data_IF_771043412577
#
_entry.id   IF_771043412577
#
_cell.length_a   1.000
_cell.length_b   1.000
_cell.length_c   1.000
_cell.angle_alpha   90.00
_cell.angle_beta   90.00
_cell.angle_gamma   90.00
#
_symmetry.space_group_name_H-M   'P 1'
#
loop_
_entity.id
_entity.type
_entity.pdbx_description
1 polymer ?
#
# COMPACT_ATOMS: atom_id res chain seq x y z
N UNK A 1 5.47 -7.14 -25.01
CA UNK A 1 4.10 -7.38 -24.17
C UNK A 1 4.23 -7.53 -22.30
N UNK A 2 3.31 -6.66 -22.01
CA UNK A 2 2.96 -6.43 -20.86
C UNK A 2 2.11 -7.61 -20.16
N UNK A 3 1.30 -8.27 -20.78
CA UNK A 3 0.59 -9.38 -20.32
C UNK A 3 1.71 -10.87 -19.66
N UNK A 4 2.51 -10.77 -20.48
CA UNK A 4 3.79 -11.66 -20.35
C UNK A 4 4.68 -11.12 -19.40
N UNK A 5 4.71 -9.86 -18.89
CA UNK A 5 5.27 -9.47 -17.63
C UNK A 5 4.69 -9.59 -16.24
N UNK A 6 3.44 -9.32 -16.49
CA UNK A 6 2.30 -10.04 -15.81
C UNK A 6 2.05 -11.28 -15.15
N UNK A 7 2.28 -11.94 -16.10
CA UNK A 7 2.53 -13.82 -15.73
C UNK A 7 3.73 -13.99 -14.91
N UNK A 8 4.81 -13.15 -15.91
CA UNK A 8 5.93 -13.75 -14.71
C UNK A 8 6.15 -12.62 -13.32
N UNK A 9 5.26 -11.84 -13.04
CA UNK A 9 4.99 -11.19 -11.76
C UNK A 9 4.39 -12.62 -10.95
N UNK A 10 2.95 -12.94 -11.43
CA UNK A 10 2.08 -13.46 -10.98
C UNK A 10 2.94 -14.93 -10.56
N UNK A 11 3.69 -15.19 -11.09
CA UNK A 11 4.21 -16.70 -11.13
C UNK A 11 5.05 -16.36 -9.73
N UNK A 12 5.49 -15.66 -9.33
CA UNK A 12 6.64 -15.34 -8.14
C UNK A 12 5.80 -14.81 -6.89
N UNK A 13 4.48 -14.37 -6.76
CA UNK A 13 3.57 -14.34 -5.63
C UNK A 13 3.75 -14.95 -4.51
N UNK A 14 3.22 -16.37 -4.81
CA UNK A 14 3.13 -17.22 -3.82
C UNK A 14 4.67 -17.76 -3.69
N UNK A 15 4.97 -18.18 -2.39
CA UNK A 15 5.97 -18.42 -1.80
C UNK A 15 5.80 -18.84 -0.10
N UNK A 16 5.80 -20.00 -0.11
CA UNK A 16 5.06 -20.66 1.13
C UNK A 16 5.97 -19.99 2.27
N UNK A 17 7.62 -20.01 1.89
CA UNK A 17 8.61 -19.42 2.95
C UNK A 17 8.89 -18.19 3.24
N UNK A 18 7.98 -17.35 2.55
CA UNK A 18 7.80 -15.64 2.87
C UNK A 18 6.37 -15.42 3.58
N UNK A 19 6.33 -14.60 4.58
CA UNK A 19 5.64 -14.27 5.30
C UNK A 19 4.10 -15.16 5.65
N UNK A 20 3.14 -14.70 5.01
CA UNK A 20 2.05 -15.84 5.37
C UNK A 20 1.64 -16.39 3.83
N UNK A 21 2.64 -16.61 2.89
CA UNK A 21 2.96 -17.38 2.00
C UNK A 21 2.88 -16.93 0.89
N UNK A 22 3.07 -15.62 0.73
CA UNK A 22 3.15 -14.30 -0.12
C UNK A 22 3.68 -13.42 -0.31
N UNK A 23 4.41 -12.73 -1.97
CA UNK A 23 5.13 -11.10 -1.87
C UNK A 23 3.95 -10.52 -2.04
N UNK A 24 2.62 -10.88 -2.94
CA UNK A 24 1.61 -9.69 -2.58
C UNK A 24 1.35 -8.84 -1.71
N UNK A 25 1.31 -8.79 -0.67
CA UNK A 25 1.47 -7.78 0.28
C UNK A 25 2.64 -6.82 -0.03
N UNK A 26 3.58 -6.96 0.16
CA UNK A 26 4.94 -6.15 0.08
C UNK A 26 4.92 -5.60 -1.88
N UNK A 27 4.76 -6.41 -2.77
CA UNK A 27 4.27 -5.90 -4.04
C UNK A 27 3.54 -4.98 -3.76
N UNK A 28 2.57 -4.99 -3.59
CA UNK A 28 1.63 -4.01 -3.17
C UNK A 28 1.69 -2.43 -2.44
N UNK A 29 2.98 -2.78 -1.46
CA UNK A 29 3.08 -2.04 -0.65
C UNK A 29 4.54 -1.11 -1.36
N UNK A 30 5.20 -2.28 -2.39
CA UNK A 30 6.42 -1.32 -2.88
C UNK A 30 5.63 0.05 -4.23
N UNK A 31 4.54 -0.71 -4.84
CA UNK A 31 4.11 0.54 -5.61
C UNK A 31 3.28 1.43 -5.27
N UNK A 32 2.80 1.86 -4.00
CA UNK A 32 2.29 2.62 -3.14
C UNK A 32 3.51 3.42 -2.78
N UNK A 33 4.78 2.87 -1.95
CA UNK A 33 5.37 4.11 -1.53
C UNK A 33 6.31 4.38 -2.75
N UNK A 34 6.35 3.77 -3.68
CA UNK A 34 7.30 4.20 -5.15
C UNK A 34 5.99 5.79 -5.64
N UNK A 35 4.74 5.18 -5.47
CA UNK A 35 4.08 6.14 -5.90
C UNK A 35 3.74 7.81 -4.70
N UNK A 36 3.46 7.12 -3.87
CA UNK A 36 3.25 7.78 -3.20
C UNK A 36 3.80 9.16 -2.44
N UNK A 37 4.74 9.42 -2.92
CA UNK A 37 5.75 10.70 -2.95
C UNK A 37 5.33 11.90 -3.65
N UNK A 38 4.50 11.62 -4.70
CA UNK A 38 3.92 12.81 -5.40
C UNK A 38 3.35 14.41 -4.66
N UNK A 39 3.48 15.29 -5.01
CA UNK A 39 2.92 16.36 -4.28
C UNK A 39 2.79 17.47 -6.02
N UNK A 40 1.30 17.63 -5.54
CA UNK A 40 0.69 18.71 -7.15
C UNK A 40 1.04 19.56 -7.05
N UNK A 41 1.89 20.48 -6.08
CA UNK A 41 2.16 21.69 -5.96
C UNK A 41 3.12 21.82 -6.65
N UNK A 42 4.73 20.51 -6.08
CA UNK A 42 5.99 20.92 -6.50
C UNK A 42 6.07 20.11 -7.98
N UNK A 43 5.01 19.17 -8.25
CA UNK A 43 4.99 18.55 -9.32
C UNK A 43 6.02 17.47 -9.24
N UNK A 44 6.90 17.15 -8.36
CA UNK A 44 7.79 16.10 -8.53
C UNK A 44 7.34 14.94 -7.17
N UNK A 45 8.18 13.74 -7.25
CA UNK A 45 8.09 12.45 -6.90
C UNK A 45 6.67 11.82 -7.95
N UNK A 46 6.50 11.05 -7.39
CA UNK A 46 5.38 9.80 -7.98
C UNK A 46 6.47 8.78 -8.94
N UNK A 47 5.26 8.16 -9.03
CA UNK A 47 6.21 6.63 -9.97
C UNK A 47 6.84 6.54 -11.22
N UNK A 48 6.90 8.04 -11.54
CA UNK A 48 7.77 7.81 -13.00
C UNK A 48 9.24 8.17 -12.92
N UNK A 49 9.95 7.86 -12.25
CA UNK A 49 10.84 7.44 -12.15
C UNK A 49 12.09 6.68 -11.55
N UNK A 50 11.10 5.96 -10.49
CA UNK A 50 11.32 5.19 -9.70
C UNK A 50 12.80 4.88 -9.27
N UNK A 51 12.68 5.79 -8.50
CA UNK A 51 13.99 6.71 -7.45
C UNK A 51 14.44 6.00 -6.37
N UNK A 52 13.58 4.86 -5.94
CA UNK A 52 13.80 4.04 -5.17
C UNK A 52 14.91 3.04 -5.30
N UNK A 53 15.05 2.41 -6.56
CA UNK A 53 16.67 2.56 -6.90
C UNK A 53 17.69 3.10 -6.68
N UNK A 54 17.53 3.47 -6.11
CA UNK A 54 18.69 5.23 -5.52
C UNK A 54 18.66 4.74 -3.51
N UNK A 55 20.12 4.92 -3.48
CA UNK A 55 20.56 4.93 -1.67
C UNK A 55 19.65 5.97 -1.09
N UNK A 56 19.11 7.62 -1.39
CA UNK A 56 18.75 8.29 -0.79
C UNK A 56 17.05 8.22 -0.20
N UNK A 57 16.22 7.72 -1.52
CA UNK A 57 15.08 7.29 -1.25
C UNK A 57 15.00 5.85 -0.66
N UNK A 58 15.57 5.29 -1.16
CA UNK A 58 15.56 3.42 -0.56
C UNK A 58 16.14 3.53 1.01
N UNK A 59 16.98 4.63 1.64
CA UNK A 59 17.22 4.18 2.59
C UNK A 59 16.43 5.48 3.84
N UNK A 60 15.08 6.00 3.02
CA UNK A 60 14.13 6.57 3.74
C UNK A 60 12.97 5.60 5.33
N UNK A 61 13.22 6.25 5.97
CA UNK A 61 12.45 4.83 7.23
C UNK A 61 11.01 4.00 6.87
N UNK A 62 10.83 5.34 6.03
CA UNK A 62 9.07 4.49 5.29
C UNK A 62 8.96 3.43 4.60
N UNK A 63 10.69 3.44 3.85
CA UNK A 63 10.69 2.33 2.75
C UNK A 63 11.11 0.81 3.02
N UNK A 64 11.95 0.62 4.74
CA UNK A 64 12.35 -0.31 5.45
C UNK A 64 11.61 -1.52 4.60
N UNK A 65 12.24 -2.34 4.65
CA UNK A 65 11.98 -4.09 4.27
C UNK A 65 11.46 -4.18 2.56
N UNK A 66 11.15 -2.82 1.82
CA UNK A 66 10.86 -2.68 0.83
C UNK A 66 12.21 -3.28 -0.75
N UNK A 67 13.72 -3.42 0.03
CA UNK A 67 14.33 -4.01 -0.88
C UNK A 67 14.26 -5.24 -1.48
N UNK A 68 13.76 -6.43 -0.41
CA UNK A 68 13.15 -7.85 -0.08
C UNK A 68 12.33 -7.80 -1.48
N UNK A 69 11.23 -6.40 -1.67
CA UNK A 69 10.23 -6.31 -2.95
C UNK A 69 10.80 -6.26 -4.08
N UNK A 70 12.11 -5.01 -4.24
CA UNK A 70 12.60 -4.78 -5.68
C UNK A 70 13.70 -6.03 -6.01
N UNK A 71 13.85 -6.96 -4.72
CA UNK A 71 15.10 -7.63 -5.25
C UNK A 71 14.31 -9.54 -5.88
N UNK A 72 13.58 -9.52 -5.15
CA UNK A 72 12.28 -10.54 -6.00
C UNK A 72 11.87 -9.95 -7.58
N UNK A 73 11.50 -8.56 -7.80
CA UNK A 73 10.63 -8.14 -9.11
C UNK A 73 12.40 -8.42 -10.00
N UNK A 74 13.41 -8.10 -9.57
CA UNK A 74 14.69 -8.46 -10.57
C UNK A 74 14.82 -9.65 -11.12
N UNK A 75 14.15 -10.55 -11.10
CA UNK A 75 14.46 -11.75 -11.17
C UNK A 75 13.05 -11.64 -12.88
N UNK A 76 12.27 -11.04 -12.72
CA UNK A 76 11.41 -10.33 -13.93
C UNK A 76 11.78 -9.42 -14.47
N UNK A 77 12.92 -8.57 -14.19
CA UNK A 77 13.44 -7.77 -15.01
C UNK A 77 14.59 -8.39 -15.86
N UNK A 78 15.27 -8.93 -15.25
CA UNK A 78 16.08 -10.06 -15.83
C UNK A 78 15.52 -10.71 -17.06
N UNK A 79 14.05 -11.24 -17.24
CA UNK A 79 13.47 -11.55 -18.32
C UNK A 79 13.19 -10.74 -19.04
N UNK A 80 12.82 -9.53 -19.01
CA UNK A 80 12.30 -8.71 -19.82
C UNK A 80 12.83 -7.15 -19.11
N UNK A 81 14.20 -6.94 -20.10
CA UNK A 81 15.13 -5.87 -19.92
C UNK A 81 14.43 -4.54 -20.46
N UNK A 82 13.88 -4.78 -21.18
CA UNK A 82 12.64 -3.27 -21.97
C UNK A 82 11.92 -2.78 -20.95
N UNK A 83 11.45 -3.32 -20.19
CA UNK A 83 10.25 -2.82 -19.43
C UNK A 83 11.40 -1.73 -18.02
N UNK A 84 10.53 -0.57 -17.86
CA UNK A 84 11.13 0.30 -16.76
C UNK A 84 10.71 -0.09 -16.02
N UNK A 85 11.72 0.51 -14.63
CA UNK A 85 11.47 -0.37 -13.40
C UNK A 85 10.12 0.46 -13.08
N UNK A 86 9.56 1.71 -13.19
CA UNK A 86 8.25 2.36 -12.94
C UNK A 86 7.25 1.69 -13.18
N UNK A 87 7.54 0.82 -14.52
CA UNK A 87 6.37 0.21 -15.20
C UNK A 87 5.99 -1.06 -14.72
N UNK A 88 7.58 -1.71 -14.06
CA UNK A 88 7.70 -3.22 -13.37
C UNK A 88 6.92 -2.91 -11.83
N UNK A 89 7.30 -2.14 -11.21
CA UNK A 89 6.88 -1.96 -9.85
C UNK A 89 5.05 -1.55 -9.56
N UNK A 90 4.70 -0.91 -10.49
CA UNK A 90 3.49 -0.37 -10.68
C UNK A 90 2.68 -1.67 -11.24
N UNK A 91 2.90 -2.01 -11.76
CA UNK A 91 2.66 -3.72 -12.49
C UNK A 91 2.43 -4.41 -11.43
N UNK A 92 3.55 -4.89 -10.69
CA UNK A 92 2.98 -5.68 -9.50
C UNK A 92 2.65 -5.27 -8.68
N UNK A 93 2.02 -3.86 -8.29
CA UNK A 93 0.94 -3.74 -7.63
C UNK A 93 -0.36 -3.79 -7.64
N UNK A 94 -0.89 -3.92 -9.05
CA UNK A 94 -1.85 -4.35 -10.03
C UNK A 94 -1.64 -6.29 -9.72
N UNK A 95 -0.58 -6.84 -9.81
CA UNK A 95 -1.11 -8.27 -10.03
C UNK A 95 -1.15 -8.92 -8.63
N UNK A 96 -0.61 -7.90 -7.97
CA UNK A 96 -0.62 -8.37 -6.19
C UNK A 96 -2.47 -8.11 -5.73
N UNK A 97 -3.20 -7.14 -6.31
CA UNK A 97 -4.44 -6.81 -6.43
C UNK A 97 -5.27 -8.07 -6.71
N UNK A 98 -4.55 -8.15 -8.12
CA UNK A 98 -5.86 -9.04 -8.89
C UNK A 98 -5.79 -10.33 -8.33
N UNK A 99 -4.24 -10.88 -8.22
CA UNK A 99 -4.14 -12.18 -8.21
C UNK A 99 -4.39 -12.44 -6.29
N UNK A 100 -4.35 -11.75 -5.49
CA UNK A 100 -4.96 -12.34 -4.52
C UNK A 100 -6.35 -12.10 -4.27
N UNK A 101 -7.14 -11.84 -5.17
CA UNK A 101 -8.86 -11.50 -5.48
C UNK A 101 -9.31 -10.08 -5.57
N UNK A 102 -8.83 -9.36 -5.36
CA UNK A 102 -9.03 -8.03 -5.70
C UNK A 102 -9.69 -7.85 -7.23
N UNK A 103 -10.02 -6.23 -7.28
CA UNK A 103 -10.95 -6.14 -8.54
C UNK A 103 -10.16 -5.55 -9.45
N UNK A 104 -10.28 -5.82 -10.59
CA UNK A 104 -9.40 -5.48 -11.84
C UNK A 104 -8.94 -4.52 -12.14
N UNK A 105 -7.99 -3.81 -12.15
CA UNK A 105 -7.34 -2.37 -11.42
C UNK A 105 -6.86 -2.45 -13.21
N UNK A 106 -7.24 -1.36 -13.84
CA UNK A 106 -6.48 -0.60 -15.27
C UNK A 106 -5.36 0.35 -14.77
N UNK A 107 -4.13 -0.39 -15.89
CA UNK A 107 -3.13 0.30 -15.82
C UNK A 107 -2.41 0.16 -17.12
N UNK A 108 -1.37 1.34 -17.54
CA UNK A 108 -0.74 1.69 -18.50
C UNK A 108 1.06 2.26 -18.25
N UNK A 109 1.33 1.28 -19.31
CA UNK A 109 2.92 1.68 -19.11
C UNK A 109 2.90 3.04 -19.27
N UNK A 110 4.73 2.80 -19.38
CA UNK A 110 5.24 4.64 -20.10
C UNK A 110 5.60 5.58 -19.15
N UNK A 111 5.99 4.84 -17.72
CA UNK A 111 7.26 5.37 -16.86
C UNK A 111 8.64 5.35 -17.46
N UNK A 112 9.39 6.51 -17.09
CA UNK A 112 10.74 6.40 -18.15
C UNK A 112 11.75 6.11 -17.01
N UNK A 113 11.94 5.91 -16.06
CA UNK A 113 12.95 5.87 -15.32
C UNK A 113 13.60 7.12 -15.41
N UNK A 114 14.25 7.60 -13.97
CA UNK A 114 14.75 9.00 -14.07
C UNK A 114 16.66 8.77 -12.92
N UNK A 115 17.01 9.78 -13.08
CA UNK A 115 18.23 9.75 -12.03
C UNK A 115 17.55 9.84 -10.83
N UNK A 116 19.33 10.17 -10.25
CA UNK A 116 19.62 9.82 -8.34
C UNK A 116 18.60 11.82 -8.13
N UNK A 117 19.08 12.55 -8.93
CA UNK A 117 18.46 14.13 -8.73
C UNK A 117 16.81 13.89 -8.67
N UNK A 118 16.23 12.84 -9.29
CA UNK A 118 14.92 12.97 -9.72
C UNK A 118 13.90 12.25 -7.82
N UNK A 119 14.88 12.28 -6.76
CA UNK A 119 14.33 11.12 -5.44
C UNK A 119 13.56 12.59 -4.98
N UNK A 120 12.63 12.14 -4.39
CA UNK A 120 11.75 13.40 -3.49
C UNK A 120 12.31 13.22 -2.14
N UNK A 121 11.99 14.20 -1.55
CA UNK A 121 12.44 14.27 -0.14
C UNK A 121 12.15 13.60 0.72
N UNK A 122 12.37 13.16 1.75
CA UNK A 122 11.98 12.40 2.63
C UNK A 122 10.78 12.77 3.61
N UNK A 123 9.51 12.18 4.12
CA UNK A 123 8.91 12.81 4.75
C UNK A 123 7.54 12.74 3.79
N UNK A 124 7.49 12.87 3.01
CA UNK A 124 6.08 12.69 2.25
C UNK A 124 4.90 11.45 2.58
N UNK A 125 5.53 10.16 2.93
CA UNK A 125 4.27 9.33 3.10
C UNK A 125 4.40 9.23 4.21
N UNK A 126 2.92 8.69 4.42
CA UNK A 126 2.62 8.60 5.77
C UNK A 126 2.68 8.26 7.28
N UNK A 127 2.96 8.76 8.17
CA UNK A 127 3.30 8.38 9.19
C UNK A 127 1.88 7.75 10.17
N UNK A 128 2.10 6.62 10.25
CA UNK A 128 1.23 5.11 11.04
C UNK A 128 0.61 5.58 12.36
N UNK A 129 1.41 6.38 12.85
CA UNK A 129 1.48 6.37 14.34
C UNK A 129 0.80 7.59 14.57
N UNK A 130 0.43 8.42 13.48
CA UNK A 130 -0.30 9.58 13.72
C UNK A 130 -2.24 9.59 13.98
N UNK A 131 -2.89 9.56 14.86
CA UNK A 131 -4.32 9.12 15.18
C UNK A 131 -5.19 10.05 14.85
N UNK A 132 -4.39 11.80 14.75
CA UNK A 132 -5.20 12.38 13.88
C UNK A 132 -5.76 12.71 12.23
N UNK A 133 -7.05 12.59 11.75
CA UNK A 133 -7.74 12.62 10.59
C UNK A 133 -6.67 13.97 9.45
N UNK A 134 -6.47 14.76 10.25
CA UNK A 134 -6.31 15.81 9.54
C UNK A 134 -4.69 15.66 8.78
N UNK A 135 -3.77 14.72 10.46
CA UNK A 135 -2.65 13.90 9.09
C UNK A 135 -2.48 13.63 8.05
N UNK A 136 -3.35 12.47 7.58
CA UNK A 136 -4.14 11.73 6.72
C UNK A 136 -4.71 12.68 5.67
N UNK A 137 -4.75 13.75 5.95
CA UNK A 137 -5.69 14.93 4.80
C UNK A 137 -4.30 15.83 4.55
N UNK A 138 -3.63 16.07 5.07
CA UNK A 138 -1.96 16.81 4.63
C UNK A 138 -1.48 16.15 3.66
N UNK A 139 -1.36 14.66 4.19
CA UNK A 139 -0.72 13.89 3.22
C UNK A 139 -1.23 13.57 2.35
N UNK A 140 -2.23 12.94 2.11
CA UNK A 140 -2.87 12.52 0.91
C UNK A 140 -3.72 13.73 0.08
N UNK A 141 -3.62 14.84 0.33
CA UNK A 141 -4.48 15.57 -0.46
C UNK A 141 -3.33 16.47 -1.02
N UNK A 142 -1.84 16.47 -1.07
CA UNK A 142 -0.72 16.95 -1.72
C UNK A 142 -0.94 15.83 -2.86
N UNK A 143 -1.32 14.57 -2.74
CA UNK A 143 -0.90 13.80 -3.83
C UNK A 143 -2.29 14.37 -4.75
N UNK A 144 -3.23 14.70 -4.45
CA UNK A 144 -4.89 15.04 -5.04
C UNK A 144 -5.81 14.18 -4.75
N UNK A 145 -5.86 13.45 -3.57
CA UNK A 145 -6.81 12.29 -3.22
C UNK A 145 -7.84 13.49 -2.19
N UNK A 146 -8.70 12.97 -2.46
CA UNK A 146 -9.90 13.71 -1.16
C UNK A 146 -10.38 12.05 -0.15
N UNK A 147 -11.25 12.71 0.52
CA UNK A 147 -11.53 12.17 1.74
C UNK A 147 -12.17 10.26 1.08
N UNK A 148 -12.80 10.65 0.36
CA UNK A 148 -13.32 8.70 -0.02
C UNK A 148 -12.44 8.40 -0.73
N UNK A 149 -11.44 8.97 -1.59
CA UNK A 149 -10.24 8.39 -1.73
C UNK A 149 -9.49 7.58 -1.02
N UNK A 150 -9.13 8.70 0.34
CA UNK A 150 -8.41 8.40 1.41
C UNK A 150 -8.17 6.83 2.22
N UNK A 151 -9.65 7.09 2.41
CA UNK A 151 -10.59 5.69 2.75
C UNK A 151 -10.56 4.72 2.39
N UNK A 152 -10.91 4.89 0.78
CA UNK A 152 -10.57 3.61 -0.36
C UNK A 152 -9.52 3.21 -0.09
N UNK A 153 -8.08 3.92 -0.02
CA UNK A 153 -7.10 3.13 -0.21
C UNK A 153 -6.70 2.73 0.95
N UNK A 154 -7.44 2.96 2.03
CA UNK A 154 -6.97 2.20 3.11
C UNK A 154 -6.76 0.72 3.50
N UNK A 155 -8.29 0.63 2.47
CA UNK A 155 -8.70 -1.01 2.35
C UNK A 155 -7.81 -1.91 2.07
N UNK A 156 -6.36 -1.73 1.62
CA UNK A 156 -5.36 -2.06 1.15
C UNK A 156 -4.84 -3.18 2.53
N UNK A 157 -5.21 -2.32 3.45
CA UNK A 157 -4.58 -3.10 4.93
C UNK A 157 -5.45 -4.38 4.75
N UNK A 158 -6.03 -4.80 4.17
CA UNK A 158 -6.76 -6.22 4.01
C UNK A 158 -5.57 -7.21 3.96
N UNK A 159 -4.36 -6.78 2.90
CA UNK A 159 -3.83 -7.48 2.83
C UNK A 159 -2.14 -7.03 3.67
N UNK A 160 -1.69 -8.58 3.89
CA UNK A 160 -0.35 -8.52 4.62
C UNK A 160 -0.18 -8.01 6.05
N UNK A 161 0.84 -7.36 6.30
CA UNK A 161 1.34 -7.09 8.22
C UNK A 161 1.93 -6.44 8.29
N UNK A 162 2.40 -5.86 9.42
CA UNK A 162 3.40 -5.19 9.76
C UNK A 162 4.39 -6.18 10.49
N UNK A 163 5.62 -5.75 10.62
CA UNK A 163 6.83 -6.12 10.95
C UNK A 163 7.77 -5.23 11.68
N UNK A 164 7.94 -5.66 13.21
CA UNK A 164 9.41 -4.54 14.11
C UNK A 164 10.20 -3.73 13.30
N UNK A 165 10.42 -4.86 12.75
CA UNK A 165 12.24 -4.51 12.01
C UNK A 165 11.79 -3.59 10.36
N UNK A 166 10.80 -3.68 10.41
CA UNK A 166 10.11 -2.79 8.87
C UNK A 166 9.72 -1.23 9.33
N UNK A 167 8.19 -1.10 9.88
CA UNK A 167 7.45 -0.15 10.16
C UNK A 167 7.18 0.11 11.46
N UNK A 168 8.22 -0.85 12.47
CA UNK A 168 7.75 -0.53 14.04
C UNK A 168 6.80 -1.36 14.42
N UNK A 169 5.69 -1.40 14.10
CA UNK A 169 4.52 -1.85 13.86
C UNK A 169 4.06 -3.42 13.71
N UNK A 170 3.30 -3.97 15.07
CA UNK A 170 3.19 -5.94 14.35
C UNK A 170 2.23 -6.39 14.31
N UNK A 171 1.92 -7.19 13.27
CA UNK A 171 0.72 -8.31 12.96
C UNK A 171 -0.01 -8.05 12.04
N UNK A 172 -1.20 -8.55 11.52
CA UNK A 172 -2.18 -8.60 11.24
C UNK A 172 -3.16 -7.47 11.25
N UNK A 173 -3.78 -6.81 9.84
CA UNK A 173 -5.00 -5.92 10.40
C UNK A 173 -6.53 -7.38 10.43
N UNK A 174 -6.15 -8.62 9.42
CA UNK A 174 -7.31 -9.51 8.91
C UNK A 174 -6.52 -10.95 9.20
N UNK A 175 -8.20 -11.57 9.22
CA UNK A 175 -7.74 -13.01 9.63
C UNK A 175 -6.78 -13.47 8.38
N UNK A 176 -7.44 -13.12 6.83
CA UNK A 176 -6.94 -13.81 5.86
C UNK A 176 -5.77 -12.58 4.64
N UNK A 177 -4.59 -12.46 5.19
CA UNK A 177 -3.67 -11.20 5.00
C UNK A 177 -3.00 -11.58 3.07
N UNK A 178 -3.65 -12.46 2.76
CA UNK A 178 -3.33 -12.92 0.96
C UNK A 178 -4.41 -13.19 0.41
N UNK A 179 -5.42 -12.32 1.40
CA UNK A 179 -7.00 -12.25 0.41
C UNK A 179 -7.17 -11.38 0.44
N UNK A 180 -7.51 -10.08 -1.02
CA UNK A 180 -7.90 -9.02 -0.82
C UNK A 180 -9.70 -8.87 -0.98
N UNK A 181 -10.08 -8.66 0.16
CA UNK A 181 -11.40 -8.41 0.75
C UNK A 181 -11.64 -6.71 1.36
N UNK A 182 -13.02 -6.65 1.95
CA UNK A 182 -13.40 -5.60 2.25
C UNK A 182 -13.13 -5.92 3.63
N UNK A 183 -12.36 -6.68 4.20
CA UNK A 183 -12.24 -7.30 5.83
C UNK A 183 -11.87 -6.24 6.98
N UNK A 184 -10.74 -5.23 5.89
CA UNK A 184 -10.50 -4.06 6.87
C UNK A 184 -11.63 -3.31 7.58
N UNK A 185 -12.60 -2.92 6.87
CA UNK A 185 -13.63 -2.04 7.49
C UNK A 185 -14.16 -3.11 8.24
N UNK A 186 -14.47 -3.97 7.75
CA UNK A 186 -15.56 -4.99 8.73
C UNK A 186 -14.94 -4.68 10.13
N UNK A 187 -13.99 -5.57 10.02
CA UNK A 187 -12.70 -5.64 11.27
C UNK A 187 -12.45 -4.65 12.06
N UNK A 188 -12.50 -3.43 11.68
CA UNK A 188 -12.04 -2.11 11.90
C UNK A 188 -13.65 -1.40 12.94
N UNK A 189 -14.70 -2.02 12.31
CA UNK A 189 -16.25 -1.34 12.73
C UNK A 189 -17.05 -2.64 13.69
N UNK A 190 -16.46 -4.04 13.57
CA UNK A 190 -17.13 -4.77 14.39
C UNK A 190 -15.93 -5.61 15.28
N UNK A 191 -14.89 -5.21 15.63
CA UNK A 191 -14.25 -5.65 16.95
C UNK A 191 -14.07 -4.73 17.88
N UNK A 192 -13.71 -4.82 19.01
CA UNK A 192 -13.06 -4.18 20.34
C UNK A 192 -11.89 -3.93 19.73
N UNK A 193 -11.49 -2.90 19.65
CA UNK A 193 -9.78 -2.76 19.58
C UNK A 193 -9.46 -2.27 21.21
N UNK A 194 -8.52 -2.37 21.54
CA UNK A 194 -7.62 -1.50 22.67
C UNK A 194 -6.55 -1.72 22.30
N UNK A 195 -5.61 -0.76 23.33
CA UNK A 195 -4.44 -0.61 23.38
C UNK A 195 -3.32 -1.43 23.83
N UNK A 196 -2.74 -2.11 22.79
CA UNK A 196 -1.70 -2.82 23.17
C UNK A 196 -0.62 -3.04 23.96
N UNK A 197 -0.45 -3.35 24.85
CA UNK A 197 0.68 -3.23 25.83
C UNK A 197 1.95 -4.33 25.41
N UNK A 198 3.25 -3.23 25.12
CA UNK A 198 4.48 -4.37 24.51
C UNK A 198 5.40 -3.06 24.65
N UNK A 199 6.42 -3.62 23.97
CA UNK A 199 7.79 -2.86 23.64
C UNK A 199 7.68 -1.71 22.57
N UNK A 200 6.43 -1.87 21.66
CA UNK A 200 6.24 -1.44 20.21
C UNK A 200 6.04 -0.17 20.88
N UNK A 201 6.09 0.93 19.35
CA UNK A 201 5.02 1.72 19.28
C UNK A 201 3.70 1.50 19.51
N UNK A 202 3.23 2.48 19.99
CA UNK A 202 1.07 3.03 20.45
C UNK A 202 0.61 2.06 18.85
N UNK A 203 0.05 1.04 19.07
CA UNK A 203 -0.91 0.33 18.09
C UNK A 203 -2.39 -0.35 18.87
N UNK A 204 -3.09 -0.98 18.43
CA UNK A 204 -4.07 -2.02 19.25
C UNK A 204 -4.53 -2.77 18.73
N UNK A 205 -4.86 -3.76 19.40
CA UNK A 205 -5.14 -5.43 19.30
C UNK A 205 -6.19 -5.27 19.25
N UNK A 206 -7.22 -6.33 18.91
CA UNK A 206 -8.71 -7.08 19.07
C UNK A 206 -8.33 -7.67 20.38
N UNK A 207 -9.75 -6.74 21.36
CA UNK A 207 -9.30 -7.39 22.50
C UNK A 207 -9.95 -8.77 22.63
N UNK A 208 -10.37 -9.77 21.87
CA UNK A 208 -11.17 -11.03 22.18
C UNK A 208 -10.16 -11.74 21.65
N UNK A 209 -9.63 -11.80 20.31
CA UNK A 209 -8.87 -12.90 19.99
C UNK A 209 -6.91 -12.41 20.07
N UNK A 210 -6.57 -10.87 20.04
CA UNK A 210 -5.31 -10.58 20.30
C UNK A 210 -4.64 -11.21 19.11
N UNK A 211 -4.80 -11.20 18.08
CA UNK A 211 -4.12 -11.84 16.98
C UNK A 211 -4.17 -10.95 15.57
N UNK A 212 -5.30 -9.91 16.16
CA UNK A 212 -5.35 -8.77 14.83
C UNK A 212 -5.07 -7.51 15.35
N UNK A 213 -4.07 -6.48 14.68
CA UNK A 213 -3.99 -5.07 15.22
C UNK A 213 -4.74 -4.22 14.40
N UNK A 214 -4.93 -2.68 14.44
CA UNK A 214 -5.00 -1.72 14.11
C UNK A 214 -3.97 -0.27 14.13
N UNK A 215 -3.76 0.36 13.48
CA UNK A 215 -2.40 1.63 13.59
C UNK A 215 -3.75 2.43 13.98
N UNK A 216 -2.61 3.36 14.71
CA UNK A 216 -3.18 4.81 15.10
C UNK A 216 -4.29 5.37 13.84
N UNK A 217 -3.59 5.54 12.75
CA UNK A 217 -3.64 6.03 11.55
C UNK A 217 -5.21 5.37 11.01
N UNK A 218 -5.06 4.21 11.22
CA UNK A 218 -6.70 2.99 11.07
C UNK A 218 -7.59 3.57 12.18
N UNK A 219 -7.58 3.80 13.22
CA UNK A 219 -7.99 3.86 13.61
C UNK A 219 -8.87 5.68 13.54
N UNK A 220 -7.90 6.27 13.51
CA UNK A 220 -8.46 8.09 12.98
C UNK A 220 -9.58 7.57 12.09
N UNK A 221 -9.92 6.72 10.67
CA UNK A 221 -10.73 6.59 9.92
C UNK A 221 -12.00 6.13 10.61
N UNK A 222 -12.31 5.42 11.75
CA UNK A 222 -13.14 5.44 12.73
C UNK A 222 -13.86 6.66 13.69
N UNK A 223 -13.26 7.23 13.59
CA UNK A 223 -13.36 8.58 14.23
C UNK A 223 -13.71 10.01 14.26
N UNK A 224 -12.82 9.92 12.93
CA UNK A 224 -13.37 11.42 12.43
C UNK A 224 -14.89 10.97 11.37
N UNK A 225 -15.34 11.71 11.46
CA UNK A 225 -16.64 11.56 10.99
C UNK A 225 -16.63 11.65 9.25
N UNK A 226 -15.71 12.74 8.55
CA UNK A 226 -16.02 12.43 7.18
C UNK A 226 -15.34 11.08 6.72
N UNK A 227 -14.60 10.55 7.35
CA UNK A 227 -13.73 9.21 6.70
C UNK A 227 -14.45 8.20 7.54
N UNK A 228 -15.52 8.29 8.51
CA UNK A 228 -16.38 6.81 8.83
C UNK A 228 -17.48 6.52 7.83
N UNK A 229 -18.15 7.73 7.61
CA UNK A 229 -19.01 7.44 6.66
C UNK A 229 -18.66 6.82 5.24
N UNK A 230 -17.25 6.83 4.81
CA UNK A 230 -16.72 5.49 3.77
C UNK A 230 -16.51 4.61 4.60
N UNK A 231 -16.42 4.38 5.35
CA UNK A 231 -15.49 3.35 6.62
C UNK A 231 -16.94 2.35 6.25
N UNK A 232 -18.05 2.87 6.83
CA UNK A 232 -19.28 2.19 6.46
C UNK A 232 -19.79 1.75 5.43
N UNK A 233 -19.83 2.58 4.69
CA UNK A 233 -20.06 2.20 2.98
C UNK A 233 -19.35 1.04 2.64
N UNK A 234 -18.23 1.17 3.12
CA UNK A 234 -17.38 -0.13 2.35
C UNK A 234 -17.72 -1.08 2.87
N UNK A 235 -17.65 -1.06 4.43
CA UNK A 235 -17.87 -2.00 5.05
C UNK A 235 -19.23 -3.06 5.17
N UNK A 236 -20.04 -2.10 4.33
CA UNK A 236 -21.48 -2.55 3.95
C UNK A 236 -21.72 -3.54 2.24
N UNK A 237 -20.88 -2.96 1.48
CA UNK A 237 -20.40 -3.24 0.48
C UNK A 237 -19.19 -3.19 -0.38
N UNK A 238 -18.93 -4.85 -0.52
CA UNK A 238 -17.61 -5.26 -1.06
C UNK A 238 -17.00 -4.62 -2.37
N UNK A 239 -18.80 -4.81 -3.30
CA UNK A 239 -18.79 -4.62 -4.81
C UNK A 239 -18.44 -3.21 -4.92
N UNK A 240 -19.00 -1.99 -3.84
CA UNK A 240 -18.72 -0.79 -4.31
C UNK A 240 -17.38 -0.46 -3.66
N UNK A 241 -16.75 -0.96 -2.49
CA UNK A 241 -15.28 -0.75 -2.16
C UNK A 241 -14.75 -1.33 -3.26
N UNK A 242 -14.40 -2.36 -4.24
CA UNK A 242 -13.83 -3.10 -5.11
C UNK A 242 -13.81 -2.06 -6.40
N UNK A 243 -14.92 -1.46 -6.64
CA UNK A 243 -15.15 -0.66 -8.16
C UNK A 243 -14.13 0.85 -7.45
N UNK A 244 -14.10 1.66 -6.19
CA UNK A 244 -13.64 2.66 -5.75
C UNK A 244 -12.43 2.39 -5.87
N UNK A 245 -11.98 1.34 -5.29
CA UNK A 245 -10.71 1.26 -4.93
C UNK A 245 -9.92 1.15 -6.28
N UNK A 246 -10.58 0.13 -7.14
CA UNK A 246 -9.77 0.11 -8.48
C UNK A 246 -9.72 1.53 -9.34
N UNK A 247 -10.10 2.12 -9.47
CA UNK A 247 -9.87 3.72 -9.77
C UNK A 247 -9.45 4.49 -9.03
N UNK A 248 -9.06 4.41 -7.59
CA UNK A 248 -7.90 5.29 -7.06
C UNK A 248 -6.63 4.25 -6.78
N UNK A 249 -6.74 3.32 -7.06
CA UNK A 249 -5.62 2.28 -7.06
C UNK A 249 -4.56 2.76 -8.84
N UNK A 250 -5.70 2.77 -9.86
CA UNK A 250 -4.78 3.69 -10.81
C UNK A 250 -4.33 4.84 -10.44
N UNK A 251 -5.42 5.75 -10.08
CA UNK A 251 -4.73 6.63 -10.04
C UNK A 251 -3.58 6.80 -9.52
N UNK A 252 -2.90 6.28 -7.92
CA UNK A 252 -2.35 6.34 -7.63
C UNK A 252 -1.05 6.16 -8.09
N UNK A 253 -1.26 4.95 -8.86
CA UNK A 253 0.32 4.23 -9.80
C UNK A 253 0.53 4.85 -11.33
N UNK A 254 -0.24 6.18 -11.38
CA UNK A 254 -0.20 6.97 -12.58
C UNK A 254 0.21 8.39 -11.63
N UNK A 255 0.61 8.65 -10.78
CA UNK A 255 0.75 9.89 -10.20
C UNK A 255 2.21 10.37 -10.98
N UNK A 256 2.16 11.68 -11.25
CA UNK A 256 3.33 12.01 -11.74
C UNK A 256 4.09 11.65 -13.01
N UNK A 257 3.28 10.88 -13.94
CA UNK A 257 3.17 9.73 -15.00
C UNK A 257 2.79 10.95 -16.00
#
# INVERSE_FOLDING_TARGET
DYQKVYNAIAAIIEDENYDDGSYGPVFLRLAWHASGTYDINSKDGGSNYATMRYKPEAGHGANAGLGIARERLNRVKDQFPEISYGDLWTLAGVAAIQELGGPTVNWRPGRIDGEENHSPPDGRLPDAGRADGQHSRDVFYKMGFNDQEIVALLGAHALGRCHRDRSGFDGPWTASPTVFTNAFYTELLGRKWVERKWSGPKQFEDKESKSLMMLPADMAMAKDKEFRKWVEVYAKDEKKFFEDFAKVAQKLFELGV
#
